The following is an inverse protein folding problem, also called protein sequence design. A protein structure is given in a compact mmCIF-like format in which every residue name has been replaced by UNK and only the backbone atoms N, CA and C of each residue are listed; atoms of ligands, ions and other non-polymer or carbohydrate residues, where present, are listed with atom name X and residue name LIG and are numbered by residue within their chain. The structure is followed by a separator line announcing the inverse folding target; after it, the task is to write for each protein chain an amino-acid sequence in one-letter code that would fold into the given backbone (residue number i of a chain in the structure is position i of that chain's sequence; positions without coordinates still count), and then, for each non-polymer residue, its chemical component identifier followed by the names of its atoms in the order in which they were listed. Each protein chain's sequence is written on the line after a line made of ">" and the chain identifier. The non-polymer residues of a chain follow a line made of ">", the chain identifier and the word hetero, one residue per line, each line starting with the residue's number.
data_IF_562285095320
#
_entry.id   IF_562285095320
#
_cell.length_a   1.000
_cell.length_b   1.000
_cell.length_c   1.000
_cell.angle_alpha   90.00
_cell.angle_beta   90.00
_cell.angle_gamma   90.00
#
_symmetry.space_group_name_H-M   'P 1'
#
loop_
_entity.id
_entity.type
_entity.pdbx_description
1 polymer ?
#
# COMPACT_ATOMS: atom_id res chain seq x y z
N UNK A 1 21.07 -29.85 -49.46
CA UNK A 1 20.28 -30.00 -48.46
C UNK A 1 19.84 -30.14 -46.91
N UNK A 2 21.27 -30.45 -46.23
CA UNK A 2 21.21 -30.27 -44.96
C UNK A 2 21.82 -29.19 -44.25
N UNK A 3 22.53 -28.31 -44.86
CA UNK A 3 23.51 -27.29 -43.97
C UNK A 3 22.49 -26.40 -43.34
N UNK A 4 20.91 -26.09 -44.10
CA UNK A 4 19.84 -24.86 -43.60
C UNK A 4 19.37 -25.83 -42.23
N UNK A 5 19.03 -26.51 -41.68
CA UNK A 5 19.00 -27.27 -40.87
C UNK A 5 19.40 -26.43 -39.64
N UNK A 6 20.58 -26.25 -39.30
CA UNK A 6 21.54 -25.59 -38.10
C UNK A 6 21.29 -24.41 -37.82
N UNK A 7 20.90 -23.70 -38.85
CA UNK A 7 20.84 -22.54 -38.27
C UNK A 7 19.34 -21.54 -37.78
N UNK A 8 18.37 -22.79 -38.47
CA UNK A 8 17.33 -22.14 -37.87
C UNK A 8 17.02 -22.55 -35.75
N UNK A 9 17.96 -23.41 -35.95
CA UNK A 9 17.60 -23.76 -34.38
C UNK A 9 18.34 -23.08 -33.30
N UNK A 10 19.29 -22.09 -33.69
CA UNK A 10 20.10 -21.11 -33.18
C UNK A 10 19.34 -19.71 -32.54
N UNK A 11 18.06 -19.69 -33.30
CA UNK A 11 17.38 -18.20 -32.98
C UNK A 11 16.63 -18.35 -31.65
N UNK A 12 16.08 -19.86 -30.64
CA UNK A 12 15.22 -19.80 -29.51
C UNK A 12 15.67 -19.53 -28.21
N UNK A 13 17.26 -19.39 -28.17
CA UNK A 13 17.92 -19.45 -26.82
C UNK A 13 18.08 -18.19 -26.14
N UNK A 14 17.92 -16.74 -26.79
CA UNK A 14 17.77 -15.38 -26.53
C UNK A 14 16.64 -16.00 -25.14
N UNK A 15 16.56 -16.38 -24.55
CA UNK A 15 15.81 -15.74 -23.44
C UNK A 15 16.32 -15.04 -22.06
N UNK A 16 16.70 -14.19 -22.21
CA UNK A 16 17.77 -13.31 -21.23
C UNK A 16 16.92 -12.93 -20.27
N UNK A 17 17.48 -13.21 -19.26
CA UNK A 17 16.58 -13.89 -17.84
C UNK A 17 16.91 -11.82 -17.37
N UNK A 18 15.43 -11.45 -17.17
CA UNK A 18 15.70 -10.26 -16.63
C UNK A 18 15.31 -10.23 -14.95
N UNK A 19 15.68 -8.87 -14.89
CA UNK A 19 16.29 -8.81 -13.26
C UNK A 19 14.89 -8.43 -12.79
N UNK A 20 14.78 -9.20 -11.68
CA UNK A 20 12.76 -8.94 -11.17
C UNK A 20 13.40 -7.97 -10.06
N UNK A 21 12.27 -7.09 -10.07
CA UNK A 21 12.18 -5.85 -9.49
C UNK A 21 10.41 -6.14 -8.41
N UNK A 22 10.79 -6.38 -7.18
CA UNK A 22 9.90 -6.66 -6.44
C UNK A 22 9.13 -5.27 -5.83
N UNK A 23 7.95 -4.50 -6.30
CA UNK A 23 7.52 -3.26 -5.77
C UNK A 23 6.43 -3.44 -5.09
N UNK A 24 7.08 -2.63 -3.45
CA UNK A 24 6.13 -2.61 -2.71
C UNK A 24 4.64 -1.40 -3.01
N UNK A 25 4.04 -1.84 -3.04
CA UNK A 25 2.92 -0.92 -3.46
C UNK A 25 1.98 -0.14 -2.89
N UNK A 26 2.27 -0.69 -1.26
CA UNK A 26 1.36 -0.19 -0.24
C UNK A 26 1.63 1.12 0.52
N UNK A 27 2.07 2.28 0.01
CA UNK A 27 2.20 3.47 0.11
C UNK A 27 2.26 4.22 -1.25
N UNK A 28 1.70 3.27 -2.56
CA UNK A 28 1.76 4.03 -4.04
C UNK A 28 -0.21 3.95 -4.06
N UNK A 29 -0.40 5.08 -4.62
CA UNK A 29 -2.05 5.04 -5.48
C UNK A 29 -1.89 3.82 -6.51
N UNK A 30 -2.77 3.29 -7.52
CA UNK A 30 -2.88 2.80 -8.62
C UNK A 30 -2.01 3.52 -9.85
N UNK A 31 -1.97 4.46 -9.55
CA UNK A 31 -1.83 5.39 -10.67
C UNK A 31 -0.41 5.77 -11.18
N UNK A 32 0.50 5.97 -9.38
CA UNK A 32 1.70 5.93 -9.29
C UNK A 32 2.39 4.53 -9.40
N UNK A 33 1.81 3.40 -9.27
CA UNK A 33 2.32 2.06 -9.22
C UNK A 33 1.98 1.61 -10.76
N UNK A 34 1.38 1.69 -11.21
CA UNK A 34 0.96 1.25 -13.03
C UNK A 34 2.20 2.35 -13.70
N UNK A 35 2.47 3.81 -13.18
CA UNK A 35 3.88 4.58 -14.21
C UNK A 35 5.11 4.12 -13.40
N UNK A 36 5.48 3.92 -12.00
CA UNK A 36 6.53 2.84 -11.90
C UNK A 36 6.70 1.93 -12.26
N UNK A 37 5.74 0.77 -12.64
CA UNK A 37 6.13 -0.70 -13.37
C UNK A 37 6.44 -0.19 -14.61
N UNK A 38 5.13 0.42 -15.28
CA UNK A 38 5.74 0.83 -16.84
C UNK A 38 6.87 1.18 -17.14
N UNK A 39 7.20 2.42 -16.32
CA UNK A 39 9.04 2.58 -16.46
C UNK A 39 9.79 1.70 -16.55
N UNK A 40 9.54 1.03 -15.58
CA UNK A 40 10.89 -0.05 -15.25
C UNK A 40 10.70 -1.25 -16.46
N UNK A 41 9.34 -1.67 -16.80
CA UNK A 41 9.26 -3.18 -17.77
C UNK A 41 9.91 -2.01 -19.03
N UNK A 42 9.75 -0.78 -18.96
CA UNK A 42 10.28 -0.32 -20.65
C UNK A 42 11.83 -0.50 -20.76
N UNK A 43 12.73 -0.37 -19.03
CA UNK A 43 13.87 -0.78 -19.24
C UNK A 43 14.36 -2.22 -19.33
N UNK A 44 13.20 -3.40 -18.86
CA UNK A 44 13.57 -4.47 -19.37
C UNK A 44 13.63 -5.32 -17.64
N UNK A 45 12.90 -4.59 -16.91
CA UNK A 45 12.49 -5.24 -15.23
C UNK A 45 11.87 -6.08 -15.49
N UNK A 46 11.76 -7.18 -14.88
CA UNK A 46 10.30 -8.09 -14.45
C UNK A 46 10.25 -7.31 -12.92
N UNK A 47 8.73 -6.69 -13.48
CA UNK A 47 7.95 -5.85 -12.45
C UNK A 47 6.96 -6.46 -11.08
N UNK A 48 7.37 -6.93 -10.25
CA UNK A 48 6.52 -7.95 -9.37
C UNK A 48 5.89 -7.00 -8.45
N UNK A 49 4.93 -6.50 -8.40
CA UNK A 49 4.00 -5.55 -7.27
C UNK A 49 3.60 -6.45 -6.22
N UNK A 50 3.53 -5.79 -5.01
CA UNK A 50 2.99 -6.29 -3.84
C UNK A 50 2.43 -5.61 -2.74
N UNK A 51 1.65 -6.18 -1.76
CA UNK A 51 1.05 -5.05 -1.07
C UNK A 51 1.88 -5.47 0.41
N UNK A 52 2.75 -6.11 0.62
CA UNK A 52 3.33 -6.31 1.65
C UNK A 52 4.06 -5.43 2.81
N UNK A 53 3.56 -5.58 4.36
CA UNK A 53 4.50 -4.06 5.00
C UNK A 53 6.13 -4.11 4.53
N UNK A 54 6.37 -2.52 5.05
CA UNK A 54 7.77 -2.28 5.08
C UNK A 54 8.78 -3.05 6.13
N UNK A 55 9.43 -3.37 5.84
CA UNK A 55 10.22 -3.69 7.00
C UNK A 55 10.40 -2.59 7.71
N UNK A 56 10.91 -2.21 9.19
CA UNK A 56 10.40 -1.40 10.29
C UNK A 56 11.61 -0.59 10.32
N UNK A 57 12.79 -0.90 9.76
CA UNK A 57 14.46 -0.15 9.56
C UNK A 57 13.94 0.26 8.30
N UNK A 58 12.92 0.65 7.79
CA UNK A 58 13.15 1.18 6.12
C UNK A 58 12.33 2.44 6.98
N UNK A 59 12.78 3.52 6.73
CA UNK A 59 12.00 5.06 7.23
C UNK A 59 12.01 5.92 5.96
N UNK A 60 12.57 5.51 4.49
CA UNK A 60 12.84 6.12 3.25
C UNK A 60 12.72 5.52 2.13
N UNK A 61 12.59 5.98 1.13
CA UNK A 61 12.67 5.15 -0.12
C UNK A 61 13.70 4.60 -0.41
N UNK A 62 13.61 3.21 -0.56
CA UNK A 62 14.70 2.21 -0.41
C UNK A 62 14.92 1.28 -1.04
N UNK A 63 15.80 1.36 -1.91
CA UNK A 63 16.94 0.39 -2.90
C UNK A 63 16.96 -1.51 -1.95
N UNK A 64 16.46 -2.43 -2.41
CA UNK A 64 17.59 -3.77 -1.74
C UNK A 64 17.53 -4.42 -3.05
N UNK A 65 18.84 -4.69 -2.80
CA UNK A 65 19.48 -5.32 -4.17
C UNK A 65 20.20 -6.99 -3.58
N UNK A 66 19.71 -7.60 -4.67
CA UNK A 66 21.01 -8.99 -4.31
C UNK A 66 22.04 -8.47 -4.88
N UNK A 67 23.43 -8.51 -4.69
CA UNK A 67 24.64 -8.38 -4.93
C UNK A 67 24.84 -9.25 -6.08
N UNK A 68 24.21 -10.38 -7.02
CA UNK A 68 24.09 -11.10 -7.69
C UNK A 68 23.25 -10.51 -8.90
N UNK A 69 22.84 -9.58 -8.50
CA UNK A 69 22.03 -8.63 -10.41
C UNK A 69 22.55 -8.79 -11.33
N UNK A 70 22.09 -9.29 -12.41
CA UNK A 70 22.34 -9.13 -13.76
C UNK A 70 22.30 -8.28 -14.42
N UNK A 71 23.57 -7.95 -15.18
CA UNK A 71 24.09 -6.20 -16.50
C UNK A 71 24.68 -5.16 -15.37
N UNK A 72 25.75 -4.75 -15.98
CA UNK A 72 26.44 -4.23 -15.66
C UNK A 72 25.89 -2.67 -15.36
N UNK A 73 25.73 -2.19 -14.54
CA UNK A 73 25.18 -0.51 -14.18
C UNK A 73 23.90 -0.94 -13.75
N UNK A 74 23.16 -2.33 -13.81
CA UNK A 74 21.52 -1.97 -13.86
C UNK A 74 20.85 -1.47 -12.98
N UNK A 75 21.67 -1.42 -11.66
CA UNK A 75 20.83 -0.91 -10.82
C UNK A 75 20.66 0.43 -10.61
N UNK A 76 21.61 1.29 -10.87
CA UNK A 76 22.01 2.98 -11.39
C UNK A 76 21.04 3.21 -12.34
N UNK A 77 21.04 2.31 -13.88
CA UNK A 77 20.16 2.63 -14.41
C UNK A 77 18.16 2.53 -14.04
N UNK A 78 18.05 2.08 -12.91
CA UNK A 78 17.39 1.85 -12.33
C UNK A 78 17.07 2.59 -11.13
N UNK A 79 17.88 3.81 -10.24
CA UNK A 79 17.72 4.73 -9.65
C UNK A 79 17.67 5.90 -10.72
N UNK A 80 18.51 6.29 -11.65
CA UNK A 80 18.22 6.99 -12.33
C UNK A 80 16.92 7.39 -13.38
N UNK A 81 16.36 5.99 -13.13
CA UNK A 81 14.90 6.21 -13.68
C UNK A 81 14.18 6.70 -13.11
N UNK A 82 13.83 6.20 -11.91
CA UNK A 82 12.96 6.79 -10.67
C UNK A 82 13.30 8.24 -10.39
N UNK A 83 14.62 8.31 -10.32
CA UNK A 83 14.77 10.60 -9.91
C UNK A 83 14.23 10.89 -11.25
N UNK A 84 14.07 10.53 -12.28
CA UNK A 84 13.78 11.34 -14.00
C UNK A 84 12.06 11.42 -13.31
N UNK A 85 11.99 10.23 -12.76
CA UNK A 85 9.95 10.28 -12.75
C UNK A 85 9.60 10.84 -11.15
N UNK A 86 10.56 11.50 -10.43
CA UNK A 86 10.36 12.24 -9.25
C UNK A 86 10.15 11.03 -7.94
N UNK A 87 10.85 9.79 -8.13
CA UNK A 87 11.36 9.25 -6.86
C UNK A 87 12.56 8.85 -5.88
N UNK A 88 12.85 9.82 -5.90
CA UNK A 88 14.44 9.79 -4.93
C UNK A 88 14.65 8.32 -4.26
N UNK A 89 15.82 7.86 -4.23
CA UNK A 89 16.38 6.73 -3.73
C UNK A 89 17.15 7.49 -2.78
N UNK A 90 16.56 7.59 -1.48
CA UNK A 90 17.43 7.73 -0.73
C UNK A 90 18.42 6.84 0.10
N UNK A 91 18.08 5.33 0.70
CA UNK A 91 18.65 4.37 0.85
C UNK A 91 19.09 3.45 -0.15
N UNK A 92 20.25 2.89 -0.51
CA UNK A 92 20.33 1.53 -1.08
C UNK A 92 21.24 0.68 -0.24
N UNK A 93 20.35 -0.56 0.04
CA UNK A 93 21.49 -1.96 0.54
C UNK A 93 21.06 -2.93 0.18
N UNK A 94 22.33 -3.74 0.28
CA UNK A 94 22.15 -5.29 -0.20
C UNK A 94 20.86 -5.99 0.41
N UNK A 95 20.23 -7.15 0.22
CA UNK A 95 19.54 -7.73 0.75
C UNK A 95 20.50 -8.95 1.39
N UNK A 96 20.31 -8.90 2.65
CA UNK A 96 20.74 -9.87 3.97
C UNK A 96 19.92 -10.24 4.89
N UNK A 97 20.52 -11.90 5.12
CA UNK A 97 19.88 -12.11 6.80
C UNK A 97 21.21 -12.88 7.40
N UNK A 98 21.41 -12.42 8.36
CA UNK A 98 23.37 -13.25 8.35
C UNK A 98 24.15 -13.20 7.56
N UNK A 99 24.46 -13.78 7.11
CA UNK A 99 25.72 -14.13 5.90
C UNK A 99 25.16 -15.00 4.77
N UNK A 100 23.94 -14.56 4.53
CA UNK A 100 22.75 -15.08 3.39
C UNK A 100 22.64 -14.33 2.97
N UNK A 101 22.54 -14.70 0.94
CA UNK A 101 22.28 -13.72 0.02
C UNK A 101 20.44 -14.21 -0.17
N UNK A 102 19.96 -13.36 -0.21
CA UNK A 102 18.60 -14.00 -0.55
C UNK A 102 18.59 -13.88 -1.93
N UNK A 103 18.34 -14.98 -2.67
CA UNK A 103 17.12 -14.05 -4.42
C UNK A 103 18.41 -14.07 -5.67
N UNK A 104 18.73 -14.55 -6.23
CA UNK A 104 19.22 -14.25 -7.24
C UNK A 104 18.99 -13.49 -8.29
N UNK A 105 19.49 -12.60 -8.70
CA UNK A 105 18.89 -11.41 -9.58
C UNK A 105 17.81 -10.92 -9.43
N UNK A 106 17.66 -10.54 -8.30
CA UNK A 106 16.22 -9.40 -7.69
C UNK A 106 16.80 -8.31 -6.93
N UNK A 107 15.91 -7.65 -7.29
CA UNK A 107 15.58 -5.92 -6.10
C UNK A 107 14.27 -5.81 -5.73
N UNK A 108 14.29 -5.61 -4.29
CA UNK A 108 13.23 -4.98 -3.41
C UNK A 108 13.01 -3.72 -3.46
N UNK A 109 11.78 -2.99 -4.27
CA UNK A 109 11.85 -1.62 -4.73
C UNK A 109 10.51 -1.10 -3.47
N UNK A 110 11.30 -0.41 -2.47
CA UNK A 110 10.36 0.43 -1.58
C UNK A 110 10.37 1.91 -1.78
N UNK A 111 9.40 2.68 -2.41
CA UNK A 111 9.28 4.05 -2.70
C UNK A 111 8.05 4.52 -1.40
N UNK A 112 8.65 5.92 -1.22
CA UNK A 112 7.64 6.52 -0.14
C UNK A 112 7.66 7.95 -1.24
N UNK A 113 6.35 8.40 -1.07
CA UNK A 113 6.07 9.56 -2.03
C UNK A 113 6.56 10.87 -0.96
N UNK A 114 7.14 12.29 -1.59
CA UNK A 114 7.86 13.08 -0.79
C UNK A 114 7.31 13.76 0.19
N UNK A 115 7.35 14.06 1.24
CA UNK A 115 7.44 14.10 2.60
C UNK A 115 6.94 13.13 3.62
N UNK A 116 6.77 11.85 3.27
CA UNK A 116 6.29 10.82 4.06
C UNK A 116 7.33 10.04 4.96
N UNK A 117 6.89 10.39 6.10
CA UNK A 117 7.82 9.77 7.48
C UNK A 117 7.15 8.73 8.05
N UNK A 118 7.71 7.27 7.10
CA UNK A 118 6.75 6.15 7.64
C UNK A 118 6.20 5.74 8.99
N UNK A 119 6.48 6.00 9.76
CA UNK A 119 5.22 6.20 11.23
C UNK A 119 4.44 7.12 11.28
N UNK A 120 4.06 8.65 10.66
CA UNK A 120 3.23 9.33 10.98
C UNK A 120 1.85 9.29 9.97
N UNK A 121 1.66 8.33 8.68
CA UNK A 121 0.92 8.03 7.81
C UNK A 121 0.19 7.07 7.95
N UNK A 122 -1.13 6.97 8.15
CA UNK A 122 -1.96 5.29 7.90
C UNK A 122 -2.09 4.90 6.69
N UNK A 123 -2.34 3.98 5.73
CA UNK A 123 -2.37 3.77 4.36
C UNK A 123 -3.75 3.19 4.21
N UNK A 124 -4.36 3.30 3.16
CA UNK A 124 -5.75 3.10 2.52
C UNK A 124 -5.71 1.70 3.19
N UNK A 125 -4.65 0.96 2.70
CA UNK A 125 -4.85 -0.52 2.97
C UNK A 125 -4.57 -0.64 4.81
N UNK A 126 -4.01 -0.21 5.41
CA UNK A 126 -4.42 -0.07 7.07
C UNK A 126 -5.65 0.24 7.28
N UNK A 127 -6.73 1.64 6.60
CA UNK A 127 -7.61 1.88 7.07
C UNK A 127 -8.94 0.87 6.54
N UNK A 128 -8.70 0.25 5.33
CA UNK A 128 -9.83 -0.87 5.05
C UNK A 128 -9.66 -1.77 5.70
N UNK A 129 -10.76 -1.44 6.88
CA UNK A 129 -10.69 -2.50 8.10
C UNK A 129 -12.27 -2.33 8.68
N UNK A 130 -13.25 -3.63 9.83
CA UNK A 130 -13.81 -3.12 10.49
C UNK A 130 -13.37 -2.46 11.60
N UNK A 131 -14.51 -1.10 12.27
CA UNK A 131 -14.16 -0.92 13.52
C UNK A 131 -15.27 -0.60 14.00
N UNK A 132 -14.92 -0.57 15.28
CA UNK A 132 -15.81 -0.76 16.56
C UNK A 132 -16.16 0.60 16.55
N UNK A 133 -17.85 1.07 16.96
CA UNK A 133 -18.07 2.00 17.43
C UNK A 133 -17.34 2.07 19.38
N UNK A 134 -16.66 3.36 19.25
CA UNK A 134 -16.78 3.75 20.57
C UNK A 134 -17.77 5.17 20.95
N UNK A 135 -17.68 5.62 22.51
CA UNK A 135 -18.39 6.78 22.97
C UNK A 135 -19.55 7.05 21.64
N UNK A 136 -20.40 5.92 21.41
CA UNK A 136 -21.83 5.74 20.64
C UNK A 136 -23.08 5.39 21.70
N UNK A 137 -24.35 6.06 21.77
CA UNK A 137 -24.99 5.09 22.07
C UNK A 137 -25.91 3.90 21.77
N UNK A 138 -25.47 3.74 20.48
CA UNK A 138 -25.88 2.42 20.00
C UNK A 138 -24.35 1.78 19.65
N UNK A 139 -24.38 0.55 19.45
CA UNK A 139 -23.34 -0.15 19.33
C UNK A 139 -23.43 0.01 17.05
N UNK A 140 -22.70 0.45 17.18
CA UNK A 140 -22.78 0.51 15.54
C UNK A 140 -21.00 0.04 14.51
N UNK A 141 -21.01 -0.76 13.46
CA UNK A 141 -19.63 -0.64 13.14
C UNK A 141 -19.54 -0.17 11.81
N UNK A 142 -18.20 0.65 11.61
CA UNK A 142 -17.83 1.18 10.51
C UNK A 142 -17.19 -0.23 9.52
N UNK A 143 -17.13 -0.14 8.58
CA UNK A 143 -16.14 -1.18 7.62
C UNK A 143 -16.33 -0.43 6.39
N UNK A 144 -14.38 -0.32 6.53
CA UNK A 144 -13.90 0.16 5.04
C UNK A 144 -13.44 -0.94 4.24
N UNK A 145 -13.76 -1.22 3.14
CA UNK A 145 -13.29 -2.03 2.11
C UNK A 145 -12.56 -1.56 1.62
N UNK A 146 -11.27 -2.87 1.07
CA UNK A 146 -10.04 -2.02 0.37
C UNK A 146 -10.37 -1.74 -1.06
N UNK A 147 -11.54 -1.74 -1.72
CA UNK A 147 -11.95 -1.72 -3.13
C UNK A 147 -12.84 -0.11 -2.69
N UNK A 148 -12.35 0.69 -1.28
CA UNK A 148 -12.86 1.90 -1.26
C UNK A 148 -13.97 2.46 -0.80
N UNK A 149 -14.94 1.04 -0.73
CA UNK A 149 -16.55 1.40 -0.79
C UNK A 149 -16.47 1.19 1.01
N UNK A 150 -17.95 1.99 1.24
CA UNK A 150 -17.96 1.52 3.22
C UNK A 150 -19.17 0.90 3.16
N UNK A 151 -19.26 0.58 4.70
CA UNK A 151 -20.73 -0.03 5.60
C UNK A 151 -21.04 0.36 6.59
N UNK A 152 -21.86 1.05 7.33
CA UNK A 152 -21.86 1.24 9.12
C UNK A 152 -23.08 0.09 8.90
N UNK A 153 -23.02 -1.10 9.86
CA UNK A 153 -23.68 -2.15 10.30
C UNK A 153 -24.29 -1.76 11.73
N UNK A 154 -25.18 -1.78 11.70
CA UNK A 154 -25.93 -1.86 13.04
C UNK A 154 -26.52 -2.99 13.95
N UNK A 155 -26.20 -3.16 14.58
CA UNK A 155 -26.88 -4.78 15.31
C UNK A 155 -28.21 -5.55 15.51
N UNK A 156 -28.89 -4.18 14.73
CA UNK A 156 -30.50 -4.18 14.73
C UNK A 156 -30.89 -4.30 13.01
N UNK A 157 -30.95 -5.15 12.28
CA UNK A 157 -31.66 -5.42 10.66
C UNK A 157 -32.25 -4.65 10.26
N UNK A 158 -33.11 -3.97 11.14
CA UNK A 158 -34.19 -2.54 10.19
C UNK A 158 -33.80 -1.58 9.77
N UNK A 159 -32.42 -1.53 10.06
CA UNK A 159 -32.04 -0.26 8.71
C UNK A 159 -31.06 -0.35 7.51
N UNK A 160 -30.79 -1.91 7.86
CA UNK A 160 -30.17 -2.30 6.61
C UNK A 160 -30.28 -1.66 5.14
N UNK A 161 -31.40 -0.79 5.02
CA UNK A 161 -31.51 -0.74 3.00
C UNK A 161 -31.47 1.21 3.14
N UNK A 162 -30.76 1.68 3.91
CA UNK A 162 -30.50 3.05 3.65
C UNK A 162 -29.42 3.82 2.67
N UNK A 163 -29.78 4.02 1.83
CA UNK A 163 -28.57 4.66 1.25
C UNK A 163 -27.36 5.51 1.80
N UNK A 164 -27.77 6.02 2.91
CA UNK A 164 -26.63 6.96 3.84
C UNK A 164 -25.64 5.75 4.71
N UNK A 165 -25.99 4.43 4.83
CA UNK A 165 -25.21 3.46 5.17
C UNK A 165 -23.74 2.54 4.66
N UNK A 166 -24.26 3.27 3.21
CA UNK A 166 -23.05 2.18 1.80
C UNK A 166 -22.73 3.58 1.32
N UNK A 167 -21.49 3.53 0.79
CA UNK A 167 -21.00 3.99 -0.37
C UNK A 167 -19.55 3.47 0.00
N UNK A 168 -18.90 5.17 -0.90
CA UNK A 168 -17.50 5.41 -1.35
C UNK A 168 -16.60 5.99 0.10
N UNK A 169 -15.22 5.48 0.42
CA UNK A 169 -14.46 6.09 1.11
C UNK A 169 -13.42 6.46 0.31
N UNK A 170 -12.37 7.80 0.79
CA UNK A 170 -11.42 8.53 0.22
C UNK A 170 -10.63 9.20 1.42
N UNK A 171 -9.10 9.31 1.33
CA UNK A 171 -8.61 9.91 1.76
C UNK A 171 -8.68 11.29 0.77
N UNK A 172 -8.94 12.65 1.71
CA UNK A 172 -9.12 13.67 0.66
C UNK A 172 -7.87 14.81 1.49
N UNK A 173 -7.48 14.51 2.50
CA UNK A 173 -6.00 15.03 3.04
C UNK A 173 -5.35 14.93 4.09
N UNK A 174 -4.33 14.31 4.19
CA UNK A 174 -3.99 13.57 5.67
C UNK A 174 -4.05 14.44 6.61
N UNK A 175 -4.88 14.23 8.15
CA UNK A 175 -5.12 13.06 8.43
C UNK A 175 -6.41 12.78 8.16
N UNK A 176 -7.34 13.20 6.97
CA UNK A 176 -8.79 13.52 7.24
C UNK A 176 -8.86 12.24 6.05
N UNK A 177 -10.46 11.79 6.34
CA UNK A 177 -11.11 10.66 5.21
C UNK A 177 -12.53 11.88 5.43
N UNK A 178 -12.92 10.80 3.71
CA UNK A 178 -14.16 11.45 3.74
C UNK A 178 -15.02 10.27 2.93
N UNK A 179 -16.20 9.68 3.44
CA UNK A 179 -17.01 9.04 3.22
C UNK A 179 -17.94 10.07 2.65
N UNK A 180 -18.44 8.98 1.31
CA UNK A 180 -19.56 9.74 0.68
C UNK A 180 -20.74 8.54 0.36
N UNK A 181 -21.96 9.14 0.70
CA UNK A 181 -23.10 8.08 0.38
C UNK A 181 -23.55 7.87 -0.41
N UNK A 182 -23.83 6.65 -0.92
CA UNK A 182 -24.46 6.07 -2.72
C UNK A 182 -25.05 6.92 -3.22
N UNK A 183 -25.95 7.44 -2.93
CA UNK A 183 -26.72 8.58 -3.35
C UNK A 183 -25.71 10.17 -3.22
N UNK A 184 -25.13 10.56 -3.18
CA UNK A 184 -24.30 11.10 -2.74
C UNK A 184 -25.21 12.58 -2.55
N UNK A 185 -25.84 12.73 -1.27
CA UNK A 185 -26.60 13.24 -0.39
C UNK A 185 -25.95 13.27 0.75
N UNK A 186 -25.05 12.53 1.72
CA UNK A 186 -24.28 12.85 2.36
C UNK A 186 -22.61 12.62 2.45
N UNK A 187 -22.43 13.64 3.21
CA UNK A 187 -20.96 13.19 3.29
C UNK A 187 -20.43 13.30 4.78
N UNK A 188 -19.79 12.52 5.30
CA UNK A 188 -19.35 11.91 6.72
C UNK A 188 -17.55 12.36 6.66
N UNK A 189 -17.20 13.61 7.43
CA UNK A 189 -15.67 13.47 7.84
C UNK A 189 -14.91 12.89 9.05
N UNK A 190 -14.19 12.00 9.11
CA UNK A 190 -13.28 11.91 10.34
C UNK A 190 -11.49 12.25 10.22
N UNK A 191 -11.11 12.51 11.53
CA UNK A 191 -9.91 12.45 11.53
C UNK A 191 -9.21 11.16 12.08
N UNK A 192 -8.30 10.88 11.41
CA UNK A 192 -7.53 9.53 11.69
C UNK A 192 -6.42 9.82 12.40
N UNK A 193 -6.63 9.28 13.58
CA UNK A 193 -5.51 8.92 15.05
C UNK A 193 -4.64 7.73 15.26
N UNK A 194 -3.49 7.89 14.82
CA UNK A 194 -2.65 6.32 15.19
C UNK A 194 -2.29 6.39 16.61
N UNK A 195 -2.39 5.38 17.68
CA UNK A 195 -2.08 5.13 18.88
C UNK A 195 -1.34 3.80 19.12
N UNK A 196 -0.35 3.59 19.52
CA UNK A 196 0.35 2.86 19.92
C UNK A 196 0.35 2.41 21.18
N UNK A 197 -0.67 1.28 21.77
CA UNK A 197 -1.02 1.03 23.48
C UNK A 197 -0.44 -0.53 23.60
N UNK A 198 0.21 -0.65 24.81
CA UNK A 198 1.03 -1.74 25.11
C UNK A 198 0.40 -2.26 26.09
N UNK A 199 -0.28 -3.83 26.06
CA UNK A 199 -0.70 -4.06 26.88
C UNK A 199 -0.03 -5.36 27.48
N UNK A 200 -0.52 -6.40 28.69
CA UNK A 200 0.21 -7.49 29.01
C UNK A 200 0.45 -8.83 28.05
N UNK A 201 0.62 -8.70 26.92
CA UNK A 201 0.95 -9.50 25.63
C UNK A 201 1.74 -8.70 24.89
N UNK A 202 1.81 -7.50 24.67
CA UNK A 202 2.27 -6.98 23.25
C UNK A 202 1.98 -5.61 23.25
N UNK A 203 2.30 -4.93 22.35
CA UNK A 203 2.11 -3.75 21.52
C UNK A 203 0.91 -3.63 20.73
N UNK A 204 -0.12 -3.07 20.51
CA UNK A 204 -1.14 -2.80 19.65
C UNK A 204 -1.15 -1.44 19.39
N UNK A 205 -1.22 -1.37 17.91
CA UNK A 205 -1.49 -0.50 16.90
C UNK A 205 -3.08 0.14 17.09
N UNK A 206 -3.18 0.81 17.28
CA UNK A 206 -5.34 1.46 17.30
C UNK A 206 -5.07 2.31 16.14
N UNK A 207 -6.19 2.22 15.38
CA UNK A 207 -6.63 3.21 14.27
C UNK A 207 -7.95 3.77 14.84
N UNK A 208 -7.53 5.21 15.16
CA UNK A 208 -9.06 6.06 15.42
C UNK A 208 -9.58 6.54 14.22
N UNK A 209 -10.88 6.73 14.38
CA UNK A 209 -11.48 7.19 13.14
C UNK A 209 -12.39 8.81 14.30
N UNK A 210 -12.20 9.72 14.36
CA UNK A 210 -12.73 10.69 14.64
C UNK A 210 -13.67 11.66 13.98
N UNK A 211 -14.94 11.78 14.54
CA UNK A 211 -16.05 12.71 13.23
C UNK A 211 -15.57 14.32 14.08
N UNK A 212 -15.64 15.06 12.56
CA UNK A 212 -14.43 16.04 12.85
C UNK A 212 -15.97 16.87 12.86
N UNK A 213 -16.91 16.92 12.58
CA UNK A 213 -18.11 17.40 12.77
C UNK A 213 -19.45 16.57 13.11
N UNK A 214 -20.84 17.81 13.91
CA UNK A 214 -21.99 16.98 13.97
C UNK A 214 -22.28 16.44 12.89
N UNK A 215 -22.40 15.15 12.96
CA UNK A 215 -23.03 14.49 11.71
C UNK A 215 -25.16 14.42 11.85
N UNK A 216 -25.61 15.29 10.91
CA UNK A 216 -27.20 15.33 10.97
C UNK A 216 -27.62 14.12 11.31
N UNK A 217 -27.62 12.76 10.22
CA UNK A 217 -28.11 11.57 10.04
C UNK A 217 -27.43 10.55 10.67
N UNK A 218 -26.40 10.70 11.48
CA UNK A 218 -25.88 9.18 12.25
C UNK A 218 -24.93 9.51 13.48
N UNK A 219 -24.96 9.26 14.71
CA UNK A 219 -24.32 9.30 16.19
C UNK A 219 -23.14 9.74 16.04
N UNK A 220 -22.67 10.74 16.29
CA UNK A 220 -21.67 11.04 17.13
C UNK A 220 -20.81 9.76 17.49
N UNK A 221 -19.95 9.07 16.88
CA UNK A 221 -19.42 8.13 17.09
C UNK A 221 -17.60 7.98 16.68
N UNK A 222 -16.81 7.36 17.68
CA UNK A 222 -15.67 7.43 17.07
C UNK A 222 -15.71 5.76 16.97
N UNK A 223 -14.36 5.35 15.53
CA UNK A 223 -14.82 4.20 15.11
C UNK A 223 -13.37 4.03 15.28
N UNK A 224 -12.93 2.97 16.15
CA UNK A 224 -11.68 2.13 16.48
C UNK A 224 -11.50 0.40 15.87
N UNK A 225 -10.14 0.89 15.05
CA UNK A 225 -9.85 -0.69 14.89
C UNK A 225 -8.39 -0.90 15.65
N UNK A 226 -8.10 -2.22 15.95
CA UNK A 226 -7.17 -2.48 16.40
C UNK A 226 -6.09 -3.85 15.90
N UNK A 227 -5.17 -3.33 15.58
CA UNK A 227 -4.40 -4.68 14.71
C UNK A 227 -3.08 -4.89 15.73
N UNK A 228 -3.15 -6.15 15.76
CA UNK A 228 -2.03 -6.89 16.81
C UNK A 228 -0.63 -6.20 15.92
N UNK A 229 0.60 -6.15 16.06
CA UNK A 229 1.74 -6.07 15.69
C UNK A 229 2.75 -7.73 16.18
#
# INVERSE_FOLDING_TARGET
>A
MKIIYVVLICFFTAACSSTKVHLYTRYLSAEETQGVTKNLEALGFDVVANTLVFPDDIEQSTLLYSPFVEGENSINVLIDSLEQSGWGISSVKPIFSGNHYYTKNSVGLLLLPDGLVKNDQVTVQDLANEYESKKCKNTIKLRLNSDATYQFLYANNAYNENDQLIGNWQITSYPYIELISLNKAWRFYYEIHKNIESDVVGKIELIELKPVDDQYSLPKCIYVNGIRA
#
